data_IF_482847246887
#
_entry.id   IF_482847246887
#
_cell.length_a   1.000
_cell.length_b   1.000
_cell.length_c   1.000
_cell.angle_alpha   90.00
_cell.angle_beta   90.00
_cell.angle_gamma   90.00
#
_symmetry.space_group_name_H-M   'P 1'
#
loop_
_entity.id
_entity.type
_entity.pdbx_description
1 polymer ?
#
# COMPACT_ATOMS: atom_id res chain seq x y z
N UNK A 1 -23.09 -4.33 22.94
CA UNK A 1 -22.51 -5.25 21.97
C UNK A 1 -23.17 -4.48 20.48
N UNK A 2 -22.51 -4.28 20.15
CA UNK A 2 -21.85 -3.35 18.88
C UNK A 2 -21.99 -4.60 17.88
N UNK A 3 -22.88 -5.07 16.94
CA UNK A 3 -22.67 -6.25 16.34
C UNK A 3 -21.66 -6.05 15.43
N UNK A 4 -20.39 -6.81 14.68
CA UNK A 4 -19.30 -6.50 13.97
C UNK A 4 -20.60 -6.39 12.66
N UNK A 5 -19.58 -5.26 11.18
CA UNK A 5 -20.05 -5.17 10.46
C UNK A 5 -20.47 -6.87 9.73
N UNK A 6 -21.79 -7.07 9.69
CA UNK A 6 -21.98 -8.49 9.16
C UNK A 6 -21.59 -8.45 7.71
N UNK A 7 -20.94 -9.93 7.27
CA UNK A 7 -20.77 -9.93 5.87
C UNK A 7 -22.52 -9.24 5.02
N UNK A 8 -22.73 -8.57 3.51
CA UNK A 8 -24.03 -8.67 2.83
C UNK A 8 -24.52 -10.07 2.80
N UNK A 9 -25.26 -10.59 3.96
CA UNK A 9 -25.82 -11.45 3.89
C UNK A 9 -27.09 -11.28 3.21
N UNK A 10 -27.23 -11.34 1.42
CA UNK A 10 -28.12 -11.32 0.47
C UNK A 10 -27.51 -12.16 -0.50
N UNK A 11 -28.58 -12.71 -1.47
CA UNK A 11 -28.34 -13.66 -2.10
C UNK A 11 -27.84 -12.72 -3.47
N UNK A 12 -26.98 -12.95 -4.37
CA UNK A 12 -26.51 -12.07 -4.93
C UNK A 12 -27.19 -11.51 -5.93
N UNK A 13 -27.63 -10.45 -6.02
CA UNK A 13 -28.78 -9.93 -7.18
C UNK A 13 -27.58 -9.31 -8.27
N UNK A 14 -28.62 -9.71 -9.98
CA UNK A 14 -27.61 -9.14 -10.45
C UNK A 14 -27.67 -7.32 -10.67
N UNK A 15 -26.65 -6.70 -10.81
CA UNK A 15 -25.87 -5.54 -10.60
C UNK A 15 -25.92 -4.79 -12.36
N UNK A 16 -26.52 -3.66 -12.49
CA UNK A 16 -26.10 -2.94 -13.57
C UNK A 16 -24.96 -2.24 -13.94
N UNK A 17 -24.23 -1.88 -12.70
CA UNK A 17 -23.30 -1.47 -12.85
C UNK A 17 -21.81 -2.24 -13.40
N UNK A 18 -21.33 -1.67 -14.13
CA UNK A 18 -19.67 -2.26 -14.29
C UNK A 18 -18.81 -3.43 -13.12
N UNK A 19 -18.67 -4.35 -13.41
CA UNK A 19 -18.19 -5.27 -12.32
C UNK A 19 -16.75 -6.53 -13.26
N UNK A 20 -15.72 -6.02 -12.26
CA UNK A 20 -14.61 -7.03 -12.45
C UNK A 20 -14.25 -8.61 -11.63
N UNK A 21 -15.04 -9.59 -12.83
CA UNK A 21 -14.93 -11.24 -12.57
C UNK A 21 -14.09 -10.98 -11.53
N UNK A 22 -12.51 -10.66 -11.54
CA UNK A 22 -11.30 -10.76 -10.64
C UNK A 22 -11.50 -10.48 -9.62
N UNK A 23 -12.20 -8.95 -9.46
CA UNK A 23 -12.38 -8.29 -8.25
C UNK A 23 -13.50 -8.42 -7.75
N UNK A 24 -14.33 -9.68 -7.82
CA UNK A 24 -15.79 -10.14 -7.46
C UNK A 24 -15.11 -11.06 -6.52
N UNK A 25 -14.01 -12.15 -7.40
CA UNK A 25 -13.89 -13.04 -6.04
C UNK A 25 -13.16 -12.89 -4.96
N UNK A 26 -12.76 -11.40 -4.89
CA UNK A 26 -12.13 -10.94 -3.37
C UNK A 26 -12.82 -10.10 -3.08
N UNK A 27 -14.30 -9.22 -3.50
CA UNK A 27 -14.65 -8.65 -2.70
C UNK A 27 -15.75 -9.22 -1.48
N UNK A 28 -15.07 -8.36 -0.05
CA UNK A 28 -15.47 -8.38 1.19
C UNK A 28 -14.29 -9.61 1.93
N UNK A 29 -13.48 -9.91 1.16
CA UNK A 29 -12.48 -11.15 1.63
C UNK A 29 -11.20 -9.87 2.11
N UNK A 30 -10.64 -11.33 3.02
CA UNK A 30 -9.94 -10.01 3.73
C UNK A 30 -8.04 -10.64 4.01
N UNK A 31 -7.84 -9.71 3.33
CA UNK A 31 -6.04 -10.60 3.25
C UNK A 31 -5.06 -9.91 3.96
N UNK A 32 -4.34 -11.24 5.21
CA UNK A 32 -3.79 -10.95 6.24
C UNK A 32 -2.14 -10.11 6.06
N UNK A 33 -2.15 -8.71 7.14
CA UNK A 33 -1.07 -8.32 6.27
C UNK A 33 -0.08 -8.17 8.43
N UNK A 34 1.11 -8.79 8.28
CA UNK A 34 2.06 -8.57 9.67
C UNK A 34 1.72 -9.38 10.04
N UNK A 35 1.60 -9.10 11.35
CA UNK A 35 0.63 -10.43 12.33
C UNK A 35 -0.13 -10.46 12.78
N UNK A 36 -1.17 -9.58 12.80
CA UNK A 36 -3.02 -8.82 13.43
C UNK A 36 -3.43 -7.89 12.29
N UNK A 37 -2.89 -7.46 11.06
CA UNK A 37 -3.42 -6.50 10.24
C UNK A 37 -4.07 -7.53 9.01
N UNK A 38 -4.95 -6.50 8.20
CA UNK A 38 -5.02 -6.61 7.21
C UNK A 38 -5.72 -5.80 5.93
N UNK A 39 -5.65 -6.00 5.16
CA UNK A 39 -6.58 -5.61 4.19
C UNK A 39 -7.89 -6.14 3.05
N UNK A 40 -8.50 -5.51 3.21
CA UNK A 40 -10.14 -6.00 2.37
C UNK A 40 -10.65 -4.86 1.84
N UNK A 41 -10.85 -5.55 0.39
CA UNK A 41 -11.48 -4.80 -0.41
C UNK A 41 -13.01 -4.88 -0.41
N UNK A 42 -13.53 -3.75 0.07
CA UNK A 42 -14.98 -3.44 0.21
C UNK A 42 -16.07 -2.95 -0.45
N UNK A 43 -15.87 -2.29 -1.58
CA UNK A 43 -16.55 -2.00 -2.63
C UNK A 43 -15.00 -1.38 -3.60
N UNK A 44 -15.99 -0.97 -4.98
CA UNK A 44 -15.16 -0.29 -6.06
C UNK A 44 -16.10 0.04 -6.96
N UNK A 45 -16.19 0.86 -7.67
CA UNK A 45 -16.66 1.93 -8.48
C UNK A 45 -15.78 1.78 -9.73
N UNK A 46 -16.19 0.94 -10.98
CA UNK A 46 -15.72 1.01 -11.92
C UNK A 46 -14.44 0.64 -12.45
N UNK A 47 -13.98 0.14 -13.53
CA UNK A 47 -13.05 -0.40 -13.96
C UNK A 47 -12.48 -0.01 -15.07
N UNK A 48 -11.36 -0.40 -16.03
CA UNK A 48 -10.25 -0.15 -16.92
C UNK A 48 -11.31 0.39 -17.97
N UNK A 49 -12.68 0.07 -18.32
CA UNK A 49 -13.89 0.54 -19.01
C UNK A 49 -14.29 1.79 -18.90
N UNK A 50 -14.42 2.11 -17.31
CA UNK A 50 -15.10 3.61 -17.06
C UNK A 50 -13.95 4.12 -17.08
N UNK A 51 -12.16 4.01 -17.21
CA UNK A 51 -11.48 5.34 -17.69
C UNK A 51 -11.34 5.48 -19.23
N UNK A 52 -11.86 4.28 -19.91
CA UNK A 52 -11.52 4.82 -21.40
C UNK A 52 -13.10 5.68 -21.79
N UNK A 53 -13.78 5.01 -21.21
CA UNK A 53 -15.53 5.67 -21.30
C UNK A 53 -15.02 7.23 -20.79
N UNK A 54 -14.91 7.57 -19.51
CA UNK A 54 -14.66 9.23 -19.43
C UNK A 54 -13.62 9.65 -20.02
N UNK A 55 -12.38 9.17 -20.57
CA UNK A 55 -11.50 9.35 -21.86
C UNK A 55 -12.48 10.09 -22.74
N UNK A 56 -13.33 9.07 -23.57
CA UNK A 56 -14.06 9.24 -24.73
C UNK A 56 -15.20 10.22 -24.98
N UNK A 57 -15.30 10.78 -23.87
CA UNK A 57 -16.65 11.75 -23.62
C UNK A 57 -15.81 13.08 -24.13
N UNK A 58 -15.07 13.50 -24.46
CA UNK A 58 -14.24 14.17 -24.99
C UNK A 58 -14.19 13.88 -26.25
N UNK A 59 -14.17 12.51 -27.22
CA UNK A 59 -14.38 12.44 -28.49
C UNK A 59 -15.67 11.89 -29.35
N UNK A 60 -16.40 11.90 -28.41
CA UNK A 60 -17.74 11.07 -29.10
C UNK A 60 -18.28 9.38 -29.04
N UNK A 61 -18.95 9.12 -29.59
CA UNK A 61 -19.87 7.48 -29.59
C UNK A 61 -18.92 6.40 -30.99
N UNK A 62 -18.60 5.62 -30.51
CA UNK A 62 -17.78 4.78 -31.45
C UNK A 62 -17.41 2.85 -31.02
N UNK A 63 -18.18 2.36 -32.14
CA UNK A 63 -18.04 0.94 -31.97
C UNK A 63 -15.75 0.19 -31.87
N UNK A 64 -15.80 -0.84 -30.96
CA UNK A 64 -15.16 -1.18 -30.01
C UNK A 64 -14.52 -1.70 -30.51
N UNK A 65 -13.04 -2.73 -30.21
CA UNK A 65 -11.92 -3.43 -29.65
C UNK A 65 -11.20 -3.33 -28.21
N UNK A 66 -11.02 -4.32 -28.19
CA UNK A 66 -10.22 -4.43 -26.93
C UNK A 66 -8.46 -3.54 -26.86
N UNK A 67 -7.61 -4.22 -28.08
CA UNK A 67 -6.91 -3.40 -28.01
C UNK A 67 -6.55 -1.59 -28.32
N UNK A 68 -7.69 -1.10 -28.85
CA UNK A 68 -7.86 -0.07 -28.50
C UNK A 68 -7.81 0.62 -27.06
N UNK A 69 -8.52 0.47 -26.28
CA UNK A 69 -8.67 0.27 -24.85
C UNK A 69 -6.97 0.36 -24.25
N UNK A 70 -6.47 -0.54 -24.51
CA UNK A 70 -5.08 -0.19 -23.92
C UNK A 70 -4.16 0.14 -24.32
N UNK A 71 -4.06 0.83 -25.62
CA UNK A 71 -3.32 1.76 -26.11
C UNK A 71 -3.93 3.25 -25.98
N UNK A 72 -5.17 3.31 -25.20
CA UNK A 72 -5.30 4.83 -24.65
C UNK A 72 -5.20 5.10 -23.55
N UNK A 73 -5.63 3.78 -22.57
CA UNK A 73 -5.11 4.04 -21.20
C UNK A 73 -3.67 4.40 -20.97
N UNK A 74 -3.01 3.49 -21.33
CA UNK A 74 -1.14 4.03 -21.56
C UNK A 74 -1.06 5.31 -21.99
N UNK A 75 -1.42 5.81 -23.03
CA UNK A 75 -1.71 6.74 -23.49
C UNK A 75 -1.58 7.96 -22.49
N UNK A 76 -2.91 7.77 -21.72
CA UNK A 76 -3.47 8.92 -20.55
C UNK A 76 -2.43 8.27 -19.63
N UNK A 77 -2.06 7.29 -19.23
CA UNK A 77 -0.81 7.31 -18.01
C UNK A 77 0.42 8.25 -18.49
N UNK A 78 1.06 7.92 -19.69
CA UNK A 78 2.51 8.58 -20.07
C UNK A 78 2.25 9.86 -20.34
N UNK A 79 1.08 10.54 -20.67
CA UNK A 79 0.77 12.00 -21.00
C UNK A 79 0.38 12.67 -19.68
N UNK A 80 0.23 11.60 -18.58
CA UNK A 80 -0.66 12.30 -17.28
C UNK A 80 -1.93 13.00 -17.44
N UNK A 81 -2.75 12.33 -18.41
CA UNK A 81 -4.08 12.61 -18.38
C UNK A 81 -4.83 11.82 -17.31
N UNK A 82 -4.66 12.68 -15.90
CA UNK A 82 -5.00 11.77 -14.74
C UNK A 82 -6.54 11.46 -14.57
N UNK A 83 -7.62 12.52 -14.77
CA UNK A 83 -8.89 12.91 -14.82
C UNK A 83 -9.63 11.59 -15.27
N UNK A 84 -9.92 10.92 -15.70
CA UNK A 84 -10.15 9.62 -16.72
C UNK A 84 -10.25 8.38 -15.15
N UNK A 85 -8.69 8.49 -14.91
CA UNK A 85 -8.66 7.55 -13.50
C UNK A 85 -9.29 7.52 -12.96
N UNK A 86 -9.39 9.57 -12.47
CA UNK A 86 -9.98 9.05 -10.88
C UNK A 86 -11.76 9.15 -10.67
N UNK A 87 -12.43 8.56 -11.94
CA UNK A 87 -13.95 8.03 -12.07
C UNK A 87 -13.90 6.31 -11.78
N UNK A 88 -12.65 5.79 -11.34
CA UNK A 88 -12.11 4.55 -10.40
C UNK A 88 -12.18 4.74 -9.06
N UNK A 89 -13.12 4.12 -8.17
CA UNK A 89 -13.03 4.51 -6.89
C UNK A 89 -12.75 3.44 -6.78
N UNK A 90 -11.64 3.15 -5.06
CA UNK A 90 -11.49 1.49 -4.60
C UNK A 90 -12.19 2.12 -3.10
N UNK A 91 -12.73 1.09 -2.13
CA UNK A 91 -13.42 1.51 -0.88
C UNK A 91 -12.42 0.30 -0.03
N UNK A 92 -11.48 0.59 0.72
CA UNK A 92 -10.54 -0.40 1.86
C UNK A 92 -10.90 -0.33 3.25
N UNK A 93 -11.29 -1.75 3.99
CA UNK A 93 -11.34 -1.94 5.11
C UNK A 93 -9.85 -2.25 5.36
N UNK A 94 -9.15 -1.27 6.84
CA UNK A 94 -7.67 -1.94 6.82
C UNK A 94 -7.46 -2.21 8.49
N UNK A 95 -7.07 -3.01 8.87
CA UNK A 95 -6.43 -3.28 9.80
C UNK A 95 -4.51 -2.75 10.02
N UNK A 96 -4.11 -2.04 10.84
CA UNK A 96 -3.00 -1.89 10.75
C UNK A 96 -2.02 -1.33 12.31
N UNK A 97 -0.96 -1.14 12.56
CA UNK A 97 -0.33 -0.20 13.66
C UNK A 97 -0.45 1.44 13.17
N UNK A 98 -0.76 1.75 14.48
CA UNK A 98 -0.99 3.38 14.31
C UNK A 98 0.65 3.89 13.91
N UNK A 99 1.94 3.45 14.23
CA UNK A 99 2.67 4.35 13.31
C UNK A 99 2.71 4.03 11.84
N UNK A 100 2.03 2.96 11.36
CA UNK A 100 1.84 2.67 9.94
C UNK A 100 0.61 3.67 9.77
N UNK A 101 -0.42 3.92 10.03
CA UNK A 101 -1.59 4.36 9.86
C UNK A 101 -0.89 5.88 10.12
N UNK A 102 0.09 6.32 10.86
CA UNK A 102 0.62 7.92 10.55
C UNK A 102 1.21 8.26 9.31
N UNK A 103 1.53 6.87 8.78
CA UNK A 103 2.21 7.22 7.52
C UNK A 103 1.51 7.86 6.18
N UNK A 104 0.81 6.60 6.17
CA UNK A 104 -0.46 6.23 5.60
C UNK A 104 -1.13 7.74 5.36
N UNK A 105 -2.01 8.02 6.69
CA UNK A 105 -3.02 9.73 6.41
C UNK A 105 -2.51 10.55 5.86
N UNK A 106 -0.82 10.34 5.22
CA UNK A 106 -0.46 11.59 4.83
C UNK A 106 -0.75 11.66 3.67
N UNK A 107 -1.58 10.94 2.59
CA UNK A 107 -2.01 11.00 1.38
C UNK A 107 -3.65 11.52 1.74
N UNK A 108 -3.49 12.77 1.29
CA UNK A 108 -4.19 13.59 1.67
C UNK A 108 -6.14 13.45 1.21
N UNK A 109 -5.71 12.98 -0.45
CA UNK A 109 -6.78 12.97 -1.77
C UNK A 109 -7.47 11.57 -1.54
N UNK A 110 -7.44 10.68 -0.06
CA UNK A 110 -8.47 9.66 0.06
C UNK A 110 -9.70 10.33 1.25
N UNK A 111 -10.54 9.69 1.36
CA UNK A 111 -11.28 9.55 2.65
C UNK A 111 -11.16 8.89 3.94
N UNK A 112 -11.43 9.21 5.30
CA UNK A 112 -10.63 7.81 6.28
C UNK A 112 -12.01 8.55 7.19
N UNK A 113 -12.47 7.15 7.78
CA UNK A 113 -12.92 7.15 8.82
C UNK A 113 -12.35 5.88 9.75
N UNK A 114 -11.50 6.06 10.93
CA UNK A 114 -10.75 5.44 11.97
C UNK A 114 -11.57 5.04 13.44
N UNK A 115 -11.36 4.11 13.87
CA UNK A 115 -11.99 3.28 15.09
C UNK A 115 -10.91 4.99 15.84
N UNK A 116 -12.29 4.92 16.85
CA UNK A 116 -11.79 5.76 17.63
C UNK A 116 -11.97 5.24 19.42
N UNK A 117 -11.13 5.20 19.40
CA UNK A 117 -10.59 4.96 20.65
C UNK A 117 -11.65 5.51 21.87
N UNK A 118 -11.80 7.13 21.73
CA UNK A 118 -12.73 7.76 22.30
C UNK A 118 -13.80 7.05 22.85
N UNK A 119 -14.26 6.85 21.89
CA UNK A 119 -16.16 6.32 21.72
C UNK A 119 -15.76 4.35 22.23
N UNK A 120 -14.66 3.49 22.13
CA UNK A 120 -14.89 2.30 22.61
C UNK A 120 -13.01 1.89 22.86
N UNK A 121 -13.22 0.71 23.64
CA UNK A 121 -12.17 -0.03 24.28
C UNK A 121 -11.29 -0.35 23.14
N UNK A 122 -10.13 -0.16 23.00
CA UNK A 122 -9.49 -0.35 21.76
C UNK A 122 -9.09 -1.96 22.21
N UNK A 123 -8.89 -2.79 21.04
CA UNK A 123 -8.36 -4.02 20.99
C UNK A 123 -6.86 -3.93 21.48
N UNK A 124 -6.26 -4.78 22.17
CA UNK A 124 -5.12 -4.77 22.47
C UNK A 124 -4.09 -6.00 21.93
N UNK A 125 -4.20 -5.64 20.63
CA UNK A 125 -3.19 -6.61 19.46
C UNK A 125 -2.28 -4.82 19.13
N UNK A 126 -0.79 -5.74 19.14
CA UNK A 126 0.76 -4.45 19.32
C UNK A 126 0.98 -5.79 18.14
N UNK A 127 2.10 -4.81 17.12
CA UNK A 127 2.55 -5.40 16.56
C UNK A 127 3.62 -5.89 17.00
N UNK A 128 4.30 -6.98 16.09
CA UNK A 128 5.75 -7.87 16.95
C UNK A 128 6.19 -8.16 15.76
N UNK A 129 7.61 -7.48 15.19
CA UNK A 129 8.06 -8.32 13.71
C UNK A 129 8.47 -9.17 13.87
N UNK A 130 8.77 -10.25 13.07
CA UNK A 130 9.23 -11.43 12.73
C UNK A 130 10.72 -11.09 12.76
N UNK A 131 11.75 -12.10 13.35
CA UNK A 131 13.01 -12.08 13.35
C UNK A 131 13.91 -11.81 11.56
N UNK A 132 13.19 -12.66 10.55
CA UNK A 132 13.57 -11.62 9.37
C UNK A 132 13.80 -10.55 9.00
N UNK A 133 12.51 -9.67 10.01
CA UNK A 133 12.32 -8.25 9.27
C UNK A 133 12.87 -7.46 10.87
N UNK A 134 13.51 -8.26 11.18
CA UNK A 134 14.17 -7.41 12.42
C UNK A 134 15.68 -7.22 12.46
N UNK A 135 15.93 -6.29 12.02
CA UNK A 135 17.34 -5.43 11.35
C UNK A 135 17.94 -4.29 11.75
N UNK A 136 19.23 -3.97 12.16
CA UNK A 136 20.12 -3.16 12.63
C UNK A 136 19.98 -1.60 11.71
N UNK A 137 20.07 -0.30 11.81
CA UNK A 137 19.92 0.78 12.02
C UNK A 137 21.01 0.61 10.31
N UNK A 138 20.47 0.79 8.70
CA UNK A 138 21.48 1.26 7.69
C UNK A 138 22.51 2.70 7.80
N UNK A 139 23.83 2.11 7.83
CA UNK A 139 24.81 3.03 7.66
C UNK A 139 24.55 3.92 6.60
N UNK A 140 24.28 3.42 5.66
CA UNK A 140 24.01 4.52 4.38
C UNK A 140 22.86 5.13 4.27
N UNK A 141 21.28 4.49 4.74
CA UNK A 141 20.44 5.18 4.74
C UNK A 141 19.69 5.48 6.45
N UNK A 142 19.46 6.86 5.98
CA UNK A 142 19.28 7.56 7.64
C UNK A 142 17.49 6.89 7.73
N UNK A 143 16.81 6.42 6.97
CA UNK A 143 15.87 6.17 7.13
C UNK A 143 15.65 4.34 6.99
N UNK A 144 16.31 3.86 6.38
CA UNK A 144 16.05 2.48 6.15
C UNK A 144 16.78 1.84 7.10
N UNK A 145 16.50 0.48 7.04
CA UNK A 145 16.96 -0.82 7.81
C UNK A 145 18.34 -1.24 6.96
N UNK A 146 19.32 -2.03 7.90
CA UNK A 146 21.02 -2.54 7.70
C UNK A 146 20.20 -3.40 6.63
N UNK A 147 20.86 -4.44 5.53
CA UNK A 147 20.85 -4.91 5.23
C UNK A 147 21.52 -6.73 6.30
N UNK A 148 20.92 -7.54 6.27
CA UNK A 148 21.64 -8.66 7.12
C UNK A 148 20.27 -9.14 8.79
N UNK A 149 20.67 -9.89 9.05
CA UNK A 149 19.95 -10.25 10.52
C UNK A 149 20.49 -10.01 11.38
N UNK A 150 19.96 -9.17 12.64
CA UNK A 150 20.57 -8.82 13.35
C UNK A 150 20.82 -10.16 14.59
N UNK A 151 21.40 -10.30 15.24
CA UNK A 151 21.76 -11.18 16.31
C UNK A 151 20.65 -11.84 16.66
N UNK A 152 20.75 -12.76 16.99
CA UNK A 152 19.61 -14.11 17.32
C UNK A 152 19.46 -14.08 19.16
N UNK A 153 20.10 -13.34 19.92
CA UNK A 153 20.00 -12.76 21.44
C UNK A 153 19.64 -11.87 21.55
N UNK A 154 20.26 -11.05 20.80
CA UNK A 154 19.79 -9.33 20.71
C UNK A 154 18.01 -9.35 19.88
N UNK A 155 17.54 -10.15 18.94
CA UNK A 155 16.09 -10.17 19.03
C UNK A 155 15.55 -10.90 20.26
N UNK A 156 15.94 -11.65 20.60
CA UNK A 156 15.15 -12.43 21.53
C UNK A 156 14.76 -11.20 23.01
N UNK A 157 16.07 -10.70 23.12
CA UNK A 157 16.18 -9.47 24.04
C UNK A 157 15.36 -8.67 23.74
N UNK A 158 14.71 -8.30 22.70
CA UNK A 158 14.57 -7.05 22.07
C UNK A 158 12.72 -7.75 22.33
N UNK A 159 12.70 -9.04 22.02
CA UNK A 159 11.05 -9.15 22.42
C UNK A 159 10.57 -9.06 23.64
N UNK A 160 11.61 -9.60 24.66
CA UNK A 160 11.03 -9.78 26.21
C UNK A 160 10.98 -8.63 26.37
N UNK A 161 11.71 -7.04 26.11
CA UNK A 161 11.93 -5.83 26.40
C UNK A 161 10.40 -5.38 26.16
N UNK A 162 10.09 -5.45 24.66
CA UNK A 162 8.61 -5.35 24.16
C UNK A 162 7.81 -6.03 24.98
N UNK A 163 7.69 -6.80 25.05
CA UNK A 163 6.61 -7.97 25.61
C UNK A 163 6.31 -7.48 27.11
N UNK A 164 7.32 -7.11 27.83
CA UNK A 164 7.32 -6.62 29.47
C UNK A 164 6.56 -5.13 29.11
N UNK A 165 7.22 -4.29 28.26
CA UNK A 165 6.17 -2.77 28.06
C UNK A 165 5.09 -2.74 27.89
N UNK A 166 4.85 -3.93 27.28
CA UNK A 166 3.39 -3.97 26.32
C UNK A 166 2.36 -4.67 27.62
N UNK A 167 2.61 -5.48 28.46
CA UNK A 167 2.15 -6.31 29.44
C UNK A 167 1.60 -5.35 30.44
N UNK A 168 2.78 -4.20 31.07
CA UNK A 168 2.27 -3.57 32.16
C UNK A 168 1.47 -2.79 31.63
N UNK A 169 1.56 -1.93 30.24
CA UNK A 169 0.68 -0.58 29.54
C UNK A 169 -0.81 -1.46 29.26
N UNK A 170 -0.80 -2.61 28.78
CA UNK A 170 -1.95 -3.25 29.04
C UNK A 170 -2.84 -3.46 30.27
N UNK A 171 -2.07 -4.06 31.60
CA UNK A 171 -2.60 -3.79 32.90
C UNK A 171 -3.21 -2.88 33.26
N UNK A 172 -2.76 -1.62 32.78
CA UNK A 172 -2.64 -0.08 33.92
C UNK A 172 -3.83 0.46 32.63
N UNK A 173 -3.79 -0.04 31.69
CA UNK A 173 -5.09 0.22 30.83
C UNK A 173 -6.08 -0.37 31.02
N UNK A 174 -6.18 -1.34 31.42
CA UNK A 174 -7.07 -2.42 31.70
C UNK A 174 -7.65 -2.08 33.31
N UNK A 175 -6.99 -1.55 34.04
CA UNK A 175 -6.99 -0.91 35.43
C UNK A 175 -7.97 0.70 35.39
N UNK A 176 -7.33 1.32 34.43
CA UNK A 176 -8.15 2.54 34.02
C UNK A 176 -9.20 2.12 33.36
N UNK A 177 -9.67 1.49 32.69
CA UNK A 177 -10.79 1.08 32.40
C UNK A 177 -11.98 0.65 33.44
N UNK A 178 -11.55 -0.53 34.02
CA UNK A 178 -11.99 -1.05 34.84
C UNK A 178 -12.70 -0.06 35.99
N UNK A 179 -11.71 1.39 36.79
CA UNK A 179 -12.26 2.24 37.37
C UNK A 179 -13.15 3.19 36.71
N UNK A 180 -13.39 3.06 35.15
CA UNK A 180 -14.40 3.95 34.79
C UNK A 180 -13.57 5.21 34.36
N UNK A 181 -12.24 5.84 34.41
CA UNK A 181 -11.21 6.26 33.45
C UNK A 181 -12.02 6.85 32.18
N UNK A 182 -11.84 7.79 32.15
CA UNK A 182 -12.37 8.73 30.28
C UNK A 182 -11.63 8.01 29.20
N UNK A 183 -12.13 6.91 28.21
CA UNK A 183 -11.59 6.54 27.63
C UNK A 183 -10.85 7.29 26.29
N UNK A 184 -10.54 8.20 26.57
CA UNK A 184 -9.83 9.25 25.87
C UNK A 184 -8.34 9.63 26.47
N UNK A 185 -8.72 9.21 28.31
CA UNK A 185 -7.10 9.44 29.08
C UNK A 185 -6.67 8.10 29.06
N UNK A 186 -7.89 6.95 29.17
CA UNK A 186 -7.27 5.88 29.46
C UNK A 186 -6.00 4.84 28.52
N UNK A 187 -6.50 5.53 27.26
CA UNK A 187 -5.42 4.90 25.82
C UNK A 187 -3.97 5.97 25.78
N UNK A 188 -3.86 7.16 26.28
CA UNK A 188 -2.64 7.98 26.70
C UNK A 188 -1.46 7.45 26.23
N UNK A 189 -0.96 6.22 26.82
CA UNK A 189 0.18 5.27 26.74
C UNK A 189 0.11 4.51 26.39
N UNK A 190 -1.31 3.66 25.24
CA UNK A 190 -1.00 2.97 24.10
C UNK A 190 -0.19 3.20 23.50
N UNK A 191 1.08 2.48 23.15
CA UNK A 191 2.29 2.13 22.05
C UNK A 191 1.66 2.14 20.98
N UNK A 192 2.57 3.46 20.06
CA UNK A 192 2.04 3.59 18.58
C UNK A 192 2.19 1.92 17.52
N UNK A 193 2.46 1.00 18.28
CA UNK A 193 2.66 -0.84 17.92
C UNK A 193 1.13 -1.41 18.24
N UNK A 194 0.47 -0.75 18.78
CA UNK A 194 -1.41 -1.07 19.05
C UNK A 194 -1.91 -1.04 17.79
N UNK A 195 -2.72 -1.94 17.55
CA UNK A 195 -3.70 -2.01 16.03
C UNK A 195 -4.53 -0.90 16.02
N UNK A 196 -5.18 -0.45 14.61
CA UNK A 196 -6.19 0.60 14.38
C UNK A 196 -6.75 0.41 13.54
N UNK A 197 -8.45 0.45 12.80
CA UNK A 197 -9.02 -0.06 12.01
C UNK A 197 -9.16 0.89 11.31
N UNK A 198 -9.77 1.03 10.14
CA UNK A 198 -10.10 2.65 9.01
C UNK A 198 -11.29 1.67 8.30
N UNK A 199 -12.26 2.76 7.59
CA UNK A 199 -12.30 2.60 5.76
C UNK A 199 -11.26 3.30 5.50
N UNK A 200 -11.48 3.49 4.05
CA UNK A 200 -10.00 4.51 3.77
C UNK A 200 -10.69 3.90 1.69
N UNK A 201 -11.66 4.80 1.75
CA UNK A 201 -11.83 5.31 0.34
C UNK A 201 -10.70 6.18 -0.98
N UNK A 202 -10.07 5.77 -1.92
CA UNK A 202 -9.36 6.75 -2.76
C UNK A 202 -9.89 6.51 -4.23
N UNK A 203 -9.65 7.54 -4.96
CA UNK A 203 -10.16 7.03 -6.67
C UNK A 203 -8.40 6.50 -6.56
N UNK A 204 -8.33 5.67 -8.49
CA UNK A 204 -7.08 5.00 -8.96
C UNK A 204 -5.81 5.93 -8.95
N UNK A 205 -6.38 7.27 -9.93
CA UNK A 205 -5.34 7.96 -9.80
C UNK A 205 -4.95 8.35 -8.54
N UNK A 206 -5.07 9.07 -7.74
CA UNK A 206 -4.54 8.58 -6.05
C UNK A 206 -4.00 7.72 -5.42
N UNK A 207 -4.62 6.43 -5.65
CA UNK A 207 -4.14 5.25 -5.35
C UNK A 207 -2.84 4.77 -6.21
N UNK A 208 -2.91 4.59 -7.15
CA UNK A 208 -1.55 4.64 -8.38
C UNK A 208 -0.24 5.59 -7.45
N UNK A 209 -1.12 7.28 -7.68
CA UNK A 209 0.48 7.41 -6.44
C UNK A 209 0.67 6.96 -5.09
N UNK A 210 -0.17 6.80 -4.29
CA UNK A 210 0.57 5.99 -2.95
C UNK A 210 0.91 5.22 -2.97
N UNK A 211 0.46 4.24 -3.97
CA UNK A 211 1.19 2.92 -4.26
C UNK A 211 2.86 3.38 -4.75
N UNK A 212 2.76 4.09 -6.09
CA UNK A 212 4.39 4.67 -6.08
C UNK A 212 5.10 4.74 -5.04
N UNK A 213 4.65 5.34 -3.86
CA UNK A 213 5.55 5.98 -2.41
C UNK A 213 5.54 4.77 -1.62
N UNK A 214 4.85 3.83 -1.62
CA UNK A 214 4.72 2.67 -0.52
C UNK A 214 5.06 1.17 -0.96
N UNK A 215 5.05 1.31 -2.32
CA UNK A 215 6.21 0.07 -2.72
C UNK A 215 7.23 0.41 -2.88
N UNK A 216 7.57 1.69 -2.97
CA UNK A 216 8.94 1.43 -3.10
C UNK A 216 9.26 1.33 -1.81
N UNK A 217 10.99 0.46 -1.71
CA UNK A 217 12.20 -0.21 -1.23
C UNK A 217 12.79 0.97 -0.18
N UNK A 218 12.52 2.53 -0.48
CA UNK A 218 12.35 3.49 0.70
C UNK A 218 11.64 3.73 1.73
N UNK A 219 10.45 3.29 1.73
CA UNK A 219 9.30 3.38 2.26
C UNK A 219 9.66 2.27 3.90
N UNK A 220 9.09 2.15 4.52
CA UNK A 220 9.58 1.23 5.86
C UNK A 220 8.70 -0.02 5.76
N UNK A 221 9.34 -0.95 5.79
CA UNK A 221 8.84 -2.43 5.22
C UNK A 221 7.41 -2.69 5.55
N UNK A 222 6.93 -2.25 7.21
CA UNK A 222 5.83 -2.61 7.32
C UNK A 222 4.44 -1.61 6.65
N UNK A 223 4.55 -0.58 5.86
CA UNK A 223 3.63 0.24 4.71
C UNK A 223 3.82 -0.74 3.43
N UNK A 224 4.92 -0.95 3.31
CA UNK A 224 5.22 -1.69 1.75
C UNK A 224 4.45 -2.84 1.89
N UNK A 225 4.41 -3.99 2.83
CA UNK A 225 3.53 -5.12 2.86
C UNK A 225 2.26 -4.54 2.37
N UNK A 226 1.39 -3.61 3.19
CA UNK A 226 0.47 -2.67 2.95
C UNK A 226 0.21 -2.84 1.52
N UNK A 227 0.67 -1.87 0.73
CA UNK A 227 1.02 -1.47 -0.30
C UNK A 227 1.27 -2.68 -1.67
N UNK A 228 1.97 -3.94 -0.88
CA UNK A 228 1.57 -5.07 -2.09
C UNK A 228 0.12 -5.94 -2.20
N UNK A 229 -0.33 -5.39 -0.77
CA UNK A 229 -1.60 -6.26 -1.13
C UNK A 229 -2.62 -5.31 -1.91
N UNK A 230 -2.35 -4.08 -1.93
CA UNK A 230 -3.41 -3.17 -2.21
C UNK A 230 -3.12 -3.08 -3.57
N UNK A 231 -1.81 -3.02 -3.90
CA UNK A 231 -1.47 -3.07 -5.49
C UNK A 231 -1.99 -4.12 -6.23
N UNK A 232 -1.94 -5.84 -5.51
CA UNK A 232 -2.38 -6.72 -5.95
C UNK A 232 -4.23 -7.34 -6.20
N UNK A 233 -4.88 -6.34 -5.14
CA UNK A 233 -6.22 -5.79 -5.91
C UNK A 233 -6.66 -5.07 -6.19
N UNK A 234 -5.83 -3.64 -7.09
CA UNK A 234 -5.77 -2.73 -8.14
C UNK A 234 -5.71 -3.83 -9.40
N UNK A 235 -4.71 -4.63 -9.59
CA UNK A 235 -4.59 -5.52 -10.81
C UNK A 235 -5.56 -5.90 -10.97
N UNK A 236 -6.22 -6.48 -10.09
CA UNK A 236 -7.82 -7.27 -9.83
C UNK A 236 -8.89 -6.62 -10.78
N UNK A 237 -8.80 -4.87 -9.86
CA UNK A 237 -10.24 -4.00 -10.35
C UNK A 237 -9.71 -3.29 -11.83
N UNK A 238 -8.60 -2.96 -12.16
CA UNK A 238 -7.66 -2.13 -13.28
C UNK A 238 -6.75 -3.01 -13.62
N UNK A 239 -6.61 -3.69 -14.54
CA UNK A 239 -5.52 -4.77 -14.97
C UNK A 239 -4.79 -3.88 -16.68
N UNK A 240 -5.15 -3.30 -17.06
CA UNK A 240 -5.10 -2.47 -17.68
C UNK A 240 -4.19 -1.30 -17.18
N UNK A 241 -5.13 -0.39 -16.51
CA UNK A 241 -4.08 0.92 -15.82
C UNK A 241 -2.96 0.58 -14.46
N UNK A 242 -3.04 -0.82 -14.12
CA UNK A 242 -2.24 -1.42 -13.57
C UNK A 242 -1.13 -1.22 -14.11
N UNK A 243 -1.03 -2.13 -15.27
CA UNK A 243 0.33 -2.56 -16.10
C UNK A 243 0.66 -1.47 -16.75
N UNK A 244 0.14 -0.61 -16.94
CA UNK A 244 0.35 0.80 -17.07
C UNK A 244 1.27 1.87 -16.28
N UNK A 245 0.77 1.47 -15.01
CA UNK A 245 0.90 1.79 -13.63
C UNK A 245 2.45 1.09 -13.33
N UNK A 246 2.75 0.01 -13.28
CA UNK A 246 4.02 -1.01 -13.56
C UNK A 246 5.33 -0.51 -14.09
N UNK A 247 4.64 -0.01 -15.85
CA UNK A 247 5.83 0.46 -16.59
C UNK A 247 6.06 1.93 -16.27
N UNK A 248 5.27 2.77 -16.33
CA UNK A 248 5.77 4.14 -16.30
C UNK A 248 5.96 4.87 -15.04
N UNK A 249 5.67 4.23 -13.73
CA UNK A 249 5.93 4.70 -12.55
C UNK A 249 6.97 3.88 -11.75
N UNK A 250 6.51 2.65 -12.04
CA UNK A 250 7.39 1.59 -11.04
C UNK A 250 8.68 1.40 -11.54
N UNK A 251 8.51 0.89 -12.71
CA UNK A 251 10.23 0.63 -13.52
C UNK A 251 10.26 1.74 -14.57
N UNK A 252 9.70 3.15 -14.33
CA UNK A 252 10.18 4.02 -15.31
C UNK A 252 10.42 5.22 -14.72
N UNK A 253 11.57 5.68 -15.01
CA UNK A 253 12.54 6.35 -14.46
C UNK A 253 12.51 7.60 -14.86
N UNK A 254 12.52 9.22 -14.54
CA UNK A 254 12.49 10.38 -15.14
C UNK A 254 14.22 10.54 -15.01
N UNK A 255 14.57 11.11 -16.48
CA UNK A 255 15.79 11.29 -16.81
C UNK A 255 15.77 12.84 -16.55
N UNK A 256 17.13 13.34 -16.55
CA UNK A 256 17.05 14.86 -16.09
C UNK A 256 17.31 14.99 -17.48
N UNK A 257 17.78 16.59 -17.55
CA UNK A 257 18.50 17.12 -18.91
C UNK A 257 19.69 16.77 -18.96
N UNK A 258 21.04 16.48 -18.26
CA UNK A 258 21.97 15.66 -18.03
C UNK A 258 22.16 14.33 -18.35
N UNK A 259 21.12 14.12 -17.67
CA UNK A 259 21.11 12.43 -17.80
C UNK A 259 20.60 11.95 -19.43
N UNK A 260 19.78 12.50 -19.98
CA UNK A 260 19.29 12.57 -21.49
C UNK A 260 20.48 12.99 -22.36
N UNK A 261 21.26 13.42 -22.06
CA UNK A 261 22.54 14.27 -22.76
C UNK A 261 23.53 13.05 -22.95
N UNK A 262 23.53 12.50 -21.87
CA UNK A 262 24.44 11.28 -21.37
C UNK A 262 24.16 10.26 -22.49
N UNK A 263 23.05 10.04 -22.34
CA UNK A 263 22.49 8.68 -23.29
C UNK A 263 22.46 9.11 -24.90
N UNK A 264 22.61 10.70 -24.94
CA UNK A 264 22.27 11.02 -26.55
C UNK A 264 23.90 10.82 -27.01
N UNK A 265 24.87 10.71 -26.08
CA UNK A 265 26.26 10.33 -26.45
C UNK A 265 26.74 9.24 -26.71
N UNK A 266 26.02 8.20 -25.84
CA UNK A 266 26.20 6.92 -25.91
C UNK A 266 25.45 5.99 -27.44
N UNK A 267 24.23 6.68 -27.58
CA UNK A 267 23.15 6.08 -28.25
C UNK A 267 22.69 6.93 -29.65
N UNK A 268 23.16 6.63 -30.82
CA UNK A 268 22.02 7.18 -31.99
C UNK A 268 20.81 6.44 -31.98
N UNK A 269 20.03 7.22 -32.79
CA UNK A 269 18.32 7.25 -32.89
C UNK A 269 18.16 7.46 -34.25
N UNK A 270 17.61 7.18 -35.38
CA UNK A 270 17.18 7.49 -36.36
C UNK A 270 15.46 6.32 -36.96
N UNK A 271 15.39 6.81 -38.00
CA UNK A 271 14.29 5.99 -38.50
C UNK A 271 14.23 4.70 -39.00
N UNK A 272 15.73 4.22 -38.66
CA UNK A 272 15.86 2.50 -38.72
C UNK A 272 16.13 2.18 -37.47
N UNK A 273 15.87 2.79 -35.83
CA UNK A 273 15.77 2.29 -35.34
C UNK A 273 16.93 2.95 -33.69
N UNK A 274 17.13 2.23 -32.61
CA UNK A 274 18.02 2.91 -31.76
C UNK A 274 19.63 1.82 -31.71
N UNK A 275 20.64 2.61 -32.08
CA UNK A 275 21.63 1.78 -31.86
C UNK A 275 22.50 2.50 -30.91
N UNK A 276 23.44 1.64 -30.28
CA UNK A 276 25.10 1.99 -29.49
C UNK A 276 25.66 2.68 -30.96
N UNK A 277 26.69 4.04 -30.36
CA UNK A 277 27.39 4.72 -30.87
C UNK A 277 28.50 3.38 -30.80
N UNK A 278 29.55 3.73 -31.64
CA UNK A 278 30.44 2.75 -31.85
C UNK A 278 31.85 3.60 -31.19
N UNK A 279 32.50 2.96 -30.39
CA UNK A 279 33.46 3.08 -29.38
C UNK A 279 33.07 4.23 -28.13
N UNK A 280 31.93 4.26 -28.13
CA UNK A 280 31.06 5.63 -26.83
C UNK A 280 31.25 4.81 -25.66
N UNK A 281 31.75 5.83 -24.87
CA UNK A 281 31.93 5.33 -23.48
C UNK A 281 31.78 7.12 -22.48
N UNK A 282 31.46 7.08 -21.42
CA UNK A 282 31.24 8.22 -20.53
C UNK A 282 32.41 7.63 -19.31
N UNK A 283 33.11 8.43 -18.81
CA UNK A 283 33.77 8.60 -17.44
C UNK A 283 32.85 9.46 -16.62
N UNK A 284 33.29 9.03 -14.92
CA UNK A 284 32.40 10.03 -14.59
C UNK A 284 32.66 11.44 -14.02
N UNK A 285 34.04 11.86 -14.83
CA UNK A 285 34.36 13.11 -15.35
C UNK A 285 33.59 13.79 -16.90
N UNK A 286 32.81 12.27 -17.65
CA UNK A 286 32.62 13.42 -18.68
C UNK A 286 30.73 13.60 -18.41
N UNK A 287 30.37 12.69 -17.23
CA UNK A 287 29.43 12.89 -16.85
C UNK A 287 29.33 14.10 -16.04
N UNK A 288 30.40 14.65 -15.13
CA UNK A 288 30.26 15.78 -14.60
C UNK A 288 30.13 17.05 -15.39
N UNK A 289 31.03 16.53 -16.37
CA UNK A 289 31.19 17.83 -17.53
C UNK A 289 29.89 18.23 -18.32
N UNK A 290 28.66 17.16 -17.88
CA UNK A 290 27.26 17.58 -18.45
C UNK A 290 26.33 17.42 -17.55
N UNK A 291 26.58 17.71 -15.99
CA UNK A 291 26.28 19.41 -15.28
C UNK A 291 25.87 18.27 -14.08
N UNK A 292 26.15 16.79 -14.05
CA UNK A 292 25.40 15.77 -13.02
C UNK A 292 26.37 15.76 -12.09
N UNK A 293 25.96 15.92 -10.24
CA UNK A 293 26.86 15.68 -9.57
C UNK A 293 27.24 14.25 -9.39
N UNK A 294 27.72 14.31 -8.34
CA UNK A 294 28.41 12.88 -7.72
C UNK A 294 27.21 11.77 -7.62
N UNK A 295 26.19 12.35 -6.82
CA UNK A 295 24.76 11.69 -6.71
C UNK A 295 24.18 11.36 -7.63
N UNK A 296 23.68 12.06 -8.43
CA UNK A 296 23.29 12.15 -9.83
C UNK A 296 24.06 10.73 -10.62
N UNK A 297 25.38 11.66 -10.63
CA UNK A 297 26.19 9.75 -11.48
C UNK A 297 25.79 8.34 -10.77
N UNK A 298 25.66 8.43 -9.67
CA UNK A 298 25.31 7.02 -8.96
C UNK A 298 23.74 6.68 -9.03
N UNK A 299 23.28 8.04 -9.22
CA UNK A 299 21.78 7.37 -9.54
C UNK A 299 21.13 6.92 -10.64
N UNK A 300 21.83 7.79 -11.68
CA UNK A 300 21.79 7.46 -13.25
C UNK A 300 22.09 6.16 -13.36
N UNK A 301 23.79 5.92 -13.20
CA UNK A 301 23.79 3.83 -13.05
C UNK A 301 23.29 2.93 -12.30
N UNK A 302 22.94 3.44 -11.41
CA UNK A 302 21.46 2.98 -10.97
C UNK A 302 20.28 2.88 -11.75
N UNK A 303 19.41 3.35 -12.75
CA UNK A 303 18.56 3.88 -13.21
C UNK A 303 19.12 2.88 -14.42
N UNK A 304 19.50 2.87 -15.22
CA UNK A 304 20.63 1.99 -16.14
C UNK A 304 20.36 0.50 -15.96
N UNK A 305 20.72 0.23 -14.58
CA UNK A 305 20.46 -1.20 -14.37
C UNK A 305 19.45 -1.86 -14.36
N UNK A 306 19.93 -3.16 -14.73
CA UNK A 306 18.43 -4.14 -14.58
C UNK A 306 17.96 -4.01 -13.85
N UNK A 307 16.45 -4.49 -13.49
CA UNK A 307 15.28 -4.38 -12.68
C UNK A 307 14.47 -5.18 -12.97
N UNK A 308 14.05 -6.15 -12.05
CA UNK A 308 13.45 -7.31 -12.49
C UNK A 308 11.50 -6.30 -11.69
N UNK A 309 10.68 -7.19 -13.20
CA UNK A 309 9.15 -6.31 -12.54
C UNK A 309 8.96 -6.55 -11.47
N UNK A 310 8.21 -6.14 -10.32
CA UNK A 310 7.92 -6.91 -9.04
C UNK A 310 6.52 -6.79 -9.71
N UNK A 311 6.34 -8.56 -9.65
CA UNK A 311 4.58 -9.27 -8.91
C UNK A 311 4.10 -9.30 -8.08
N UNK A 312 2.99 -8.50 -7.98
CA UNK A 312 1.89 -8.14 -6.52
C UNK A 312 0.92 -9.07 -6.79
N UNK A 313 0.76 -10.51 -6.52
CA UNK A 313 -0.10 -11.24 -6.32
C UNK A 313 -0.48 -11.50 -4.74
N UNK A 314 -2.16 -11.77 -5.17
CA UNK A 314 -2.86 -12.21 -4.11
C UNK A 314 -2.76 -13.52 -3.55
N UNK A 315 -2.16 -14.28 -2.91
CA UNK A 315 -2.63 -15.71 -2.30
C UNK A 315 -4.42 -15.87 -1.89
N UNK A 316 -5.21 -15.98 -2.69
CA UNK A 316 -6.42 -16.24 -2.47
C UNK A 316 -6.60 -17.40 -1.38
N UNK A 317 -5.81 -18.21 -0.91
CA UNK A 317 -6.17 -19.22 0.02
C UNK A 317 -6.03 -18.75 1.28
N UNK A 318 -5.72 -17.39 1.52
CA UNK A 318 -5.06 -16.77 2.68
C UNK A 318 -6.25 -15.74 3.00
N UNK A 319 -7.46 -15.46 2.39
CA UNK A 319 -8.15 -15.25 2.47
C UNK A 319 -9.00 -15.26 3.58
N UNK A 320 -9.53 -14.33 4.64
CA UNK A 320 -10.33 -14.22 5.70
C UNK A 320 -11.70 -13.65 5.39
N UNK A 321 -12.61 -14.28 6.59
CA UNK A 321 -13.96 -13.83 6.71
C UNK A 321 -13.88 -12.67 7.16
N UNK A 322 -15.18 -11.38 7.17
CA UNK A 322 -14.82 -10.49 8.01
C UNK A 322 -15.46 -11.28 9.53
N UNK A 323 -16.19 -11.94 9.46
CA UNK A 323 -16.21 -12.32 11.14
C UNK A 323 -15.32 -13.25 11.63
N UNK A 324 -13.90 -14.21 10.95
CA UNK A 324 -12.72 -13.97 11.79
C UNK A 324 -12.24 -12.40 11.95
N UNK A 325 -11.96 -12.02 11.28
CA UNK A 325 -10.98 -10.67 11.46
C UNK A 325 -11.86 -9.89 12.76
N UNK A 326 -13.12 -9.69 12.63
CA UNK A 326 -14.11 -9.42 13.84
C UNK A 326 -13.79 -9.86 15.67
N UNK A 327 -14.10 -11.55 14.97
CA UNK A 327 -13.58 -12.38 16.42
C UNK A 327 -12.36 -12.17 17.09
N UNK A 328 -10.73 -11.58 15.82
CA UNK A 328 -9.65 -11.60 16.42
C UNK A 328 -9.68 -10.71 17.34
N UNK A 329 -10.02 -9.27 16.72
CA UNK A 329 -9.97 -8.16 17.36
C UNK A 329 -10.94 -8.08 18.41
N UNK A 330 -12.11 -9.13 19.15
CA UNK A 330 -12.73 -8.63 19.66
C UNK A 330 -12.38 -9.56 21.22
N UNK A 331 -11.48 -10.62 20.92
CA UNK A 331 -11.18 -11.47 21.85
C UNK A 331 -10.22 -10.17 22.61
N UNK A 332 -9.35 -9.20 21.66
CA UNK A 332 -8.36 -8.28 22.20
C UNK A 332 -8.87 -7.14 23.37
N UNK A 333 -9.91 -7.10 23.38
CA UNK A 333 -10.54 -6.14 23.56
C UNK A 333 -10.69 -6.51 25.30
N UNK A 334 -10.06 -5.33 25.96
CA UNK A 334 -10.42 -5.60 27.75
C UNK A 334 -11.94 -5.87 27.90
N UNK A 335 -12.27 -6.89 28.79
CA UNK A 335 -13.04 -7.12 29.48
C UNK A 335 -14.54 -7.49 28.94
N UNK A 336 -13.78 -8.30 27.47
CA UNK A 336 -14.62 -9.15 26.54
C UNK A 336 -15.68 -10.06 27.11
N UNK A 337 -14.17 -10.98 27.76
CA UNK A 337 -14.67 -12.38 28.69
C UNK A 337 -15.58 -12.51 29.59
N UNK A 338 -15.65 -11.09 30.03
CA UNK A 338 -17.07 -11.21 31.89
C UNK A 338 -18.25 -11.07 31.31
N UNK A 339 -19.13 -11.22 31.04
CA UNK A 339 -20.31 -11.47 31.32
C UNK A 339 -20.54 -11.17 32.84
N UNK A 340 -20.82 -9.70 33.29
CA UNK A 340 -21.39 -9.25 34.45
C UNK A 340 -22.64 -9.72 34.42
N UNK A 341 -23.32 -10.51 34.93
CA UNK A 341 -24.40 -10.44 35.08
C UNK A 341 -24.31 -9.61 36.36
N UNK A 342 -25.27 -8.57 36.35
CA UNK A 342 -25.06 -7.68 37.34
C UNK A 342 -27.01 -7.76 37.98
N UNK A 343 -26.98 -7.60 39.11
CA UNK A 343 -27.85 -7.84 40.16
C UNK A 343 -30.16 -7.87 39.70
#
# INVERSE_FOLDING_TARGET
MEEAPTAFEGSPTPTRRPTSAAAEEILGGYFPVLDHGFVALVDYMGDDASVERAARVSYGYGTRKVSMTRGLLRYLRRHLHTTPSEMVELCFHCSMPIFVARQWVRHRTASVNEYSGRYSLMPLLFYNPRREHFALQSGSSNQGRATGDADAELYAEAVRRWEAVRSQVAADYGWLAGENVARELARIDLPLSTYTQWYWKIDLHNLLHFLTLRVDEHAQWEIQEYGRVIAAMVKRVAPISYEAWIDYQVMGDRLSRGELRALARLVAADEGGVAARPDASLSDGDLGGLGLSKREIRELKAKLAPRDVPDFELDVSQMRSPERAAEDALAAVPGAGGGQSGP
#
